data_IF_550179185246
#
_entry.id   IF_550179185246
#
_cell.length_a   1.000
_cell.length_b   1.000
_cell.length_c   1.000
_cell.angle_alpha   90.00
_cell.angle_beta   90.00
_cell.angle_gamma   90.00
#
_symmetry.space_group_name_H-M   'P 1'
#
loop_
_entity.id
_entity.type
_entity.pdbx_description
1 polymer ?
#
# COMPACT_ATOMS: atom_id res chain seq x y z
N UNK A 1 19.62 44.82 -5.00
CA UNK A 1 18.49 44.35 -5.30
C UNK A 1 17.61 46.12 -5.26
N UNK A 2 16.94 45.84 -4.29
CA UNK A 2 15.89 47.17 -3.78
C UNK A 2 16.22 48.58 -4.44
N UNK A 3 17.16 48.93 -4.71
CA UNK A 3 17.65 50.40 -5.79
C UNK A 3 17.16 50.27 -7.22
N UNK A 4 17.38 48.84 -7.60
CA UNK A 4 17.02 48.50 -9.17
C UNK A 4 15.36 47.63 -9.59
N UNK A 5 14.85 48.37 -8.28
CA UNK A 5 13.38 48.11 -7.49
C UNK A 5 12.77 49.38 -7.20
N UNK A 6 13.71 50.30 -7.23
CA UNK A 6 12.79 51.51 -6.87
C UNK A 6 12.25 51.61 -5.60
N UNK A 7 12.97 50.96 -4.91
CA UNK A 7 12.58 50.33 -3.23
C UNK A 7 13.90 51.17 -2.27
N UNK A 8 13.23 51.46 -1.50
CA UNK A 8 13.99 51.79 -0.15
C UNK A 8 14.43 51.01 1.11
N UNK A 9 12.93 49.75 1.22
CA UNK A 9 13.05 48.66 2.13
C UNK A 9 12.61 47.57 1.41
N UNK A 10 12.94 46.17 2.29
CA UNK A 10 12.69 45.42 1.90
C UNK A 10 10.78 45.44 2.19
N UNK A 11 10.19 45.84 3.51
CA UNK A 11 8.94 45.57 3.75
C UNK A 11 8.11 46.24 2.97
N UNK A 12 8.51 47.41 1.73
CA UNK A 12 7.71 48.55 1.10
C UNK A 12 7.08 47.05 -0.27
N UNK A 13 7.71 45.83 -0.26
CA UNK A 13 7.22 44.89 -0.91
C UNK A 13 6.06 44.30 -0.64
N UNK A 14 5.43 44.94 0.52
CA UNK A 14 4.54 44.29 1.32
C UNK A 14 3.10 45.34 1.06
N UNK A 15 3.58 46.55 0.28
CA UNK A 15 2.74 47.95 0.94
C UNK A 15 1.08 47.23 0.15
N UNK A 16 1.25 46.34 -1.16
CA UNK A 16 0.11 45.43 -1.97
C UNK A 16 -1.14 45.25 -0.61
N UNK A 17 -0.64 45.00 0.28
CA UNK A 17 -1.14 44.17 1.32
C UNK A 17 -1.95 45.05 2.53
N UNK A 18 -3.11 45.57 2.50
CA UNK A 18 -4.01 46.08 3.32
C UNK A 18 -3.33 46.37 4.90
N UNK A 19 -3.08 47.41 5.27
CA UNK A 19 -2.56 47.68 6.73
C UNK A 19 -2.70 46.24 7.78
N UNK A 20 -4.28 46.71 7.58
CA UNK A 20 -5.46 45.65 8.55
C UNK A 20 -4.58 44.26 8.71
N UNK A 21 -4.38 43.31 7.75
CA UNK A 21 -3.67 42.55 7.21
C UNK A 21 -1.99 42.05 7.39
N UNK A 22 -1.67 42.65 7.75
CA UNK A 22 -0.31 42.68 8.00
C UNK A 22 0.18 42.58 9.05
N UNK A 23 0.53 41.43 9.61
CA UNK A 23 1.11 41.08 10.75
C UNK A 23 2.46 42.49 11.07
N UNK A 24 2.31 42.74 12.50
CA UNK A 24 2.82 43.80 12.96
C UNK A 24 3.47 43.76 14.11
N UNK A 25 3.70 42.29 14.31
CA UNK A 25 4.11 41.84 15.18
C UNK A 25 5.28 40.41 15.03
N UNK A 26 6.72 40.09 15.37
CA UNK A 26 7.07 38.79 15.49
C UNK A 26 5.96 38.14 15.46
N UNK A 27 6.27 36.49 14.88
CA UNK A 27 5.87 35.30 15.35
C UNK A 27 5.70 34.70 16.42
N UNK A 28 4.82 34.21 17.10
CA UNK A 28 4.62 33.41 18.55
C UNK A 28 5.64 32.25 18.18
N UNK A 29 6.54 32.02 18.09
CA UNK A 29 7.14 30.39 18.06
C UNK A 29 8.32 30.15 18.60
N UNK A 30 8.37 29.23 19.57
CA UNK A 30 9.82 29.14 20.26
C UNK A 30 11.01 29.88 19.68
N UNK A 31 11.87 30.16 20.66
CA UNK A 31 13.31 30.28 20.19
C UNK A 31 14.07 29.44 19.67
N UNK A 32 14.87 29.40 18.73
CA UNK A 32 15.49 28.86 17.60
C UNK A 32 16.78 28.06 18.91
N UNK A 33 16.83 26.50 18.74
CA UNK A 33 17.49 25.93 19.85
C UNK A 33 18.75 25.81 18.97
N UNK A 34 20.06 25.07 19.84
CA UNK A 34 21.11 24.59 18.95
C UNK A 34 20.83 23.36 19.12
N UNK A 35 21.60 22.98 18.19
CA UNK A 35 21.69 21.19 17.47
C UNK A 35 21.29 20.46 18.38
N UNK A 36 22.31 20.38 19.75
CA UNK A 36 22.05 19.28 20.64
C UNK A 36 21.02 19.63 21.29
N UNK A 37 20.34 20.93 22.09
CA UNK A 37 19.25 20.55 21.96
C UNK A 37 18.31 20.58 21.97
N UNK A 38 17.46 20.78 20.50
CA UNK A 38 17.02 20.36 19.24
C UNK A 38 16.94 18.35 19.20
N UNK A 39 17.87 18.13 19.47
CA UNK A 39 18.38 16.48 19.67
C UNK A 39 17.17 15.56 20.54
N UNK A 40 18.05 16.38 21.73
CA UNK A 40 17.43 16.35 23.21
C UNK A 40 15.75 16.21 23.40
N UNK A 41 15.43 17.55 22.32
CA UNK A 41 13.96 17.57 22.89
C UNK A 41 13.34 16.27 21.98
N UNK A 42 14.01 16.52 20.66
CA UNK A 42 13.17 15.50 20.15
C UNK A 42 13.08 13.68 20.48
N UNK A 43 14.20 13.92 21.01
CA UNK A 43 14.56 12.05 21.36
C UNK A 43 14.02 11.86 23.34
N UNK A 44 13.34 13.20 23.43
CA UNK A 44 12.80 13.04 24.62
C UNK A 44 11.14 13.05 24.71
N UNK A 45 10.87 13.68 23.32
CA UNK A 45 9.28 13.81 22.90
C UNK A 45 9.17 12.17 22.49
N UNK A 46 10.12 11.70 21.78
CA UNK A 46 10.25 9.86 20.81
C UNK A 46 10.23 8.88 21.91
N UNK A 47 10.53 9.33 23.19
CA UNK A 47 10.87 8.17 23.85
C UNK A 47 9.52 8.13 24.84
N UNK A 48 8.41 9.22 24.87
CA UNK A 48 6.84 9.30 25.34
C UNK A 48 6.28 8.48 24.22
N UNK A 49 6.88 7.86 23.26
CA UNK A 49 5.93 7.17 21.90
C UNK A 49 6.16 5.41 22.83
N UNK A 50 5.76 5.10 23.61
CA UNK A 50 5.94 3.64 24.39
C UNK A 50 5.48 2.62 23.16
N UNK A 51 4.37 2.50 22.13
CA UNK A 51 3.92 1.82 21.18
C UNK A 51 4.99 1.52 20.16
N UNK A 52 5.77 2.23 20.27
CA UNK A 52 7.22 2.05 18.68
C UNK A 52 8.13 0.97 20.01
N UNK A 53 8.16 0.42 20.82
CA UNK A 53 8.90 -0.45 21.61
C UNK A 53 8.53 -1.31 22.34
N UNK A 54 6.83 -2.18 22.12
CA UNK A 54 6.30 -3.08 22.70
C UNK A 54 6.38 -3.98 21.46
N UNK A 55 6.00 -5.14 21.56
CA UNK A 55 5.59 -6.33 20.50
C UNK A 55 4.26 -5.87 20.38
N UNK A 56 4.16 -5.94 18.75
CA UNK A 56 2.90 -5.51 17.72
C UNK A 56 2.36 -6.39 16.96
N UNK A 57 1.14 -7.05 17.06
CA UNK A 57 0.34 -7.72 16.10
C UNK A 57 -0.83 -7.06 15.37
N UNK A 58 -0.27 -5.66 15.33
CA UNK A 58 -1.09 -4.44 14.13
C UNK A 58 -0.65 -4.70 12.87
N UNK A 59 -1.37 -5.09 11.78
CA UNK A 59 -1.05 -5.01 10.09
C UNK A 59 -2.29 -3.82 9.75
N UNK A 60 -3.25 -4.18 8.99
CA UNK A 60 -4.33 -3.77 8.54
C UNK A 60 -3.57 -2.89 7.25
N UNK A 61 -3.01 -3.53 6.39
CA UNK A 61 -2.44 -2.73 5.20
C UNK A 61 -1.28 -2.13 5.82
N UNK A 62 -1.12 -1.99 6.73
CA UNK A 62 0.74 -1.99 6.76
C UNK A 62 1.15 -2.71 7.83
N UNK A 63 2.67 -3.22 7.84
CA UNK A 63 3.15 -4.10 8.53
C UNK A 63 4.31 -3.81 8.72
N UNK A 64 5.03 -4.63 9.65
CA UNK A 64 5.91 -4.39 10.22
C UNK A 64 6.90 -5.58 9.81
N UNK A 65 7.68 -5.23 8.95
CA UNK A 65 9.11 -6.37 8.33
C UNK A 65 10.27 -5.13 8.42
N UNK A 66 11.28 -6.31 8.89
CA UNK A 66 12.84 -5.92 8.63
C UNK A 66 12.87 -5.41 7.32
N UNK A 67 13.68 -4.37 7.77
CA UNK A 67 14.72 -3.42 6.41
C UNK A 67 15.68 -3.50 6.28
N UNK A 68 16.24 -4.16 5.52
CA UNK A 68 18.15 -4.34 5.15
C UNK A 68 19.18 -2.68 5.43
N UNK A 69 19.58 -2.61 6.25
CA UNK A 69 20.62 -1.53 6.12
C UNK A 69 21.04 -0.82 5.17
N UNK A 70 21.52 -1.96 3.93
CA UNK A 70 21.53 -1.71 2.76
C UNK A 70 20.63 -0.86 1.67
N UNK A 71 19.50 -0.80 2.24
CA UNK A 71 18.13 -0.19 1.66
C UNK A 71 18.25 1.32 2.17
N UNK A 72 18.66 1.47 3.49
CA UNK A 72 18.76 3.12 4.13
C UNK A 72 20.03 3.93 3.46
N UNK A 73 21.05 3.12 3.95
CA UNK A 73 22.53 3.68 2.59
C UNK A 73 22.57 3.86 1.31
N UNK A 74 21.57 3.43 0.60
CA UNK A 74 21.67 3.21 -0.74
C UNK A 74 20.87 4.51 -0.76
N UNK A 75 19.80 4.43 -0.59
CA UNK A 75 18.52 5.93 -0.88
C UNK A 75 19.23 6.94 -0.22
N UNK A 76 20.01 7.20 0.82
CA UNK A 76 20.60 8.43 1.33
C UNK A 76 22.01 8.72 -0.24
N UNK A 77 21.89 8.28 -0.72
CA UNK A 77 23.31 8.51 -1.69
C UNK A 77 22.18 9.77 -2.66
N UNK A 78 23.30 10.91 -2.73
CA UNK A 78 22.53 12.00 -3.09
C UNK A 78 22.27 11.86 -4.72
N UNK A 79 22.86 11.22 -5.64
CA UNK A 79 22.62 10.47 -6.83
C UNK A 79 21.07 10.24 -6.73
N UNK A 80 20.50 9.53 -6.02
CA UNK A 80 19.34 9.47 -5.81
C UNK A 80 18.39 10.28 -5.27
N UNK A 81 18.54 10.64 -3.62
CA UNK A 81 18.26 11.38 -2.97
C UNK A 81 17.67 12.14 -3.33
N UNK A 82 18.33 13.10 -3.99
CA UNK A 82 18.12 14.57 -4.66
C UNK A 82 17.72 14.83 -5.58
N UNK A 83 17.52 13.34 -6.33
CA UNK A 83 16.82 12.93 -7.34
C UNK A 83 15.31 13.50 -7.66
N UNK A 84 14.76 14.17 -8.83
CA UNK A 84 13.46 14.40 -9.15
C UNK A 84 13.30 13.53 -10.44
N UNK A 85 12.09 13.92 -11.03
CA UNK A 85 11.43 12.85 -12.17
C UNK A 85 12.52 13.19 -13.19
N UNK A 86 12.86 12.05 -14.56
CA UNK A 86 14.19 12.38 -14.43
C UNK A 86 13.16 12.66 -16.32
N UNK A 87 12.92 13.61 -16.49
CA UNK A 87 12.50 14.40 -17.64
C UNK A 87 13.27 14.26 -18.94
N UNK A 88 14.90 13.96 -18.72
CA UNK A 88 15.53 14.39 -19.33
C UNK A 88 16.73 13.34 -19.32
N UNK A 89 16.53 12.46 -20.39
CA UNK A 89 16.64 10.78 -20.46
C UNK A 89 18.68 11.05 -20.66
N UNK A 90 19.18 12.02 -21.58
CA UNK A 90 20.31 12.42 -21.57
C UNK A 90 21.05 12.08 -20.14
N UNK A 91 20.38 12.46 -18.97
CA UNK A 91 21.42 13.18 -17.60
C UNK A 91 20.81 12.44 -16.42
N UNK A 92 19.93 11.16 -16.88
CA UNK A 92 19.10 10.32 -15.85
C UNK A 92 19.04 9.55 -15.84
N UNK A 93 19.88 8.38 -16.76
CA UNK A 93 20.01 7.09 -17.08
C UNK A 93 20.12 6.07 -15.73
N UNK A 94 20.61 6.47 -14.87
CA UNK A 94 20.96 5.90 -13.47
C UNK A 94 19.59 5.48 -13.10
N UNK A 95 18.73 6.72 -13.00
CA UNK A 95 17.40 6.67 -12.32
C UNK A 95 16.34 6.11 -12.99
N UNK A 96 16.57 5.91 -14.47
CA UNK A 96 15.83 5.45 -15.19
C UNK A 96 16.01 4.08 -15.50
N UNK A 97 17.09 3.67 -15.12
CA UNK A 97 17.70 2.17 -15.58
C UNK A 97 16.89 1.52 -13.78
N UNK A 98 16.59 2.32 -12.68
CA UNK A 98 16.38 2.14 -11.32
C UNK A 98 14.65 1.56 -11.48
N UNK A 99 14.37 2.49 -12.42
CA UNK A 99 13.06 2.57 -12.40
C UNK A 99 12.58 1.36 -13.88
N UNK A 100 13.15 1.30 -14.63
CA UNK A 100 12.73 0.05 -15.55
C UNK A 100 13.31 -1.74 -14.42
N UNK A 101 14.61 -1.46 -13.73
CA UNK A 101 14.29 -2.56 -13.27
C UNK A 101 13.59 -2.71 -11.75
N UNK A 102 12.79 -1.58 -11.11
CA UNK A 102 11.47 -2.04 -10.36
C UNK A 102 10.20 -2.37 -11.07
N UNK A 103 9.60 -1.91 -12.71
CA UNK A 103 8.69 -2.33 -13.00
C UNK A 103 8.97 -4.02 -13.54
N UNK A 104 10.58 -4.15 -14.09
CA UNK A 104 10.53 -5.71 -14.01
C UNK A 104 10.15 -6.37 -12.87
N UNK A 105 10.72 -5.98 -11.80
CA UNK A 105 10.31 -6.78 -10.56
C UNK A 105 8.83 -7.35 -10.45
N UNK A 106 8.23 -5.66 -10.30
CA UNK A 106 6.88 -6.09 -10.00
C UNK A 106 6.22 -7.03 -10.85
N UNK A 107 6.53 -7.53 -12.52
CA UNK A 107 5.83 -8.01 -13.12
C UNK A 107 6.06 -9.61 -12.77
N UNK A 108 7.42 -9.54 -12.00
CA UNK A 108 7.61 -10.65 -11.98
C UNK A 108 6.83 -11.66 -10.69
N UNK A 109 7.16 -10.58 -9.66
CA UNK A 109 6.13 -11.23 -8.39
C UNK A 109 4.45 -11.31 -8.90
N UNK A 110 3.99 -10.31 -9.53
CA UNK A 110 2.45 -9.92 -10.16
C UNK A 110 1.94 -11.21 -10.87
N UNK A 111 3.07 -11.48 -11.65
CA UNK A 111 2.97 -12.49 -12.78
C UNK A 111 2.25 -11.95 -13.93
N UNK A 112 2.30 -10.10 -14.34
CA UNK A 112 2.15 -9.23 -15.02
C UNK A 112 3.10 -9.08 -16.52
N UNK A 113 2.56 -8.70 -17.16
CA UNK A 113 3.12 -8.36 -18.35
C UNK A 113 3.75 -7.01 -18.29
N UNK A 114 3.07 -5.90 -17.82
CA UNK A 114 3.57 -4.83 -18.07
C UNK A 114 3.33 -3.88 -16.57
N UNK A 115 4.11 -3.29 -15.64
CA UNK A 115 4.04 -2.38 -14.75
C UNK A 115 4.32 -1.20 -14.92
N UNK A 116 3.95 0.01 -13.86
CA UNK A 116 4.40 1.51 -14.26
C UNK A 116 5.39 1.68 -13.25
N UNK A 117 5.95 2.99 -13.37
CA UNK A 117 6.80 3.70 -12.38
C UNK A 117 6.59 3.76 -10.64
N UNK A 118 5.16 3.14 -10.51
CA UNK A 118 5.15 3.13 -9.29
C UNK A 118 3.64 4.47 -8.89
N UNK A 119 2.41 3.83 -8.19
CA UNK A 119 1.47 4.50 -8.17
C UNK A 119 2.14 5.58 -6.65
N UNK A 120 0.90 6.06 -5.86
CA UNK A 120 1.56 6.74 -5.04
C UNK A 120 1.12 5.81 -3.62
N UNK A 121 0.72 5.18 -3.67
CA UNK A 121 0.07 3.69 -2.55
C UNK A 121 -0.65 3.19 -3.22
N UNK A 122 -1.04 1.93 -2.55
CA UNK A 122 -2.09 0.58 -2.87
C UNK A 122 -3.52 1.42 -3.10
N UNK A 123 -3.84 2.18 -2.05
CA UNK A 123 -5.39 2.40 -2.41
C UNK A 123 -5.61 3.39 -3.62
N UNK A 124 -4.58 4.63 -3.72
CA UNK A 124 -4.79 5.10 -4.99
C UNK A 124 -4.77 4.12 -6.59
N UNK A 125 -3.67 3.47 -5.91
CA UNK A 125 -3.65 1.98 -7.58
C UNK A 125 -4.74 1.29 -7.60
N UNK A 126 -5.27 1.14 -6.64
CA UNK A 126 -6.93 0.42 -6.88
C UNK A 126 -8.33 1.58 -7.34
N UNK A 127 -7.98 2.69 -6.65
CA UNK A 127 -8.75 3.43 -7.68
C UNK A 127 -8.83 3.82 -9.20
N UNK A 128 -7.29 4.05 -9.24
CA UNK A 128 -6.96 3.97 -10.49
C UNK A 128 -6.79 2.79 -11.48
N UNK A 129 -7.24 1.22 -10.63
CA UNK A 129 -7.69 0.40 -11.40
C UNK A 129 -9.27 -0.28 -11.85
N UNK A 130 -10.25 1.06 -10.96
CA UNK A 130 -11.45 0.77 -10.87
C UNK A 130 -11.52 1.90 -12.49
N UNK A 131 -10.63 2.96 -12.21
CA UNK A 131 -11.20 3.84 -14.01
C UNK A 131 -10.62 3.33 -14.94
N UNK A 132 -9.50 2.66 -14.52
CA UNK A 132 -8.72 1.49 -16.36
C UNK A 132 -9.82 1.09 -16.35
N UNK A 133 -10.59 0.48 -15.59
CA UNK A 133 -11.54 -0.99 -16.56
C UNK A 133 -12.51 -0.11 -16.66
N UNK A 134 -13.05 0.96 -16.51
CA UNK A 134 -14.33 1.67 -17.10
C UNK A 134 -13.59 1.94 -18.27
N UNK A 135 -11.90 2.56 -18.75
CA UNK A 135 -11.62 2.81 -20.10
C UNK A 135 -11.43 1.43 -20.92
N UNK A 136 -11.15 0.55 -20.04
CA UNK A 136 -11.10 -0.82 -20.97
C UNK A 136 -12.17 -1.47 -21.38
N UNK A 137 -13.32 -1.44 -20.68
CA UNK A 137 -14.28 -2.24 -21.18
C UNK A 137 -15.39 -1.13 -21.97
N UNK A 138 -15.68 0.32 -21.45
CA UNK A 138 -16.57 1.29 -21.71
C UNK A 138 -17.62 0.76 -21.15
N UNK A 139 -17.61 0.12 -19.83
CA UNK A 139 -19.10 -0.26 -18.89
C UNK A 139 -18.39 0.31 -17.86
N UNK A 140 -19.38 0.56 -17.05
CA UNK A 140 -19.61 1.63 -15.61
C UNK A 140 -19.96 1.08 -14.40
N UNK A 141 -20.28 -0.62 -14.35
CA UNK A 141 -20.21 -0.57 -12.89
C UNK A 141 -19.32 -1.65 -12.70
N UNK A 142 -18.92 -1.31 -11.60
CA UNK A 142 -17.71 -2.35 -10.72
C UNK A 142 -17.97 -2.89 -9.21
N UNK A 143 -17.44 -3.67 -9.34
CA UNK A 143 -18.32 -4.74 -8.07
C UNK A 143 -16.88 -4.99 -7.32
N UNK A 144 -17.04 -4.56 -6.36
CA UNK A 144 -15.47 -4.67 -4.86
C UNK A 144 -16.35 -5.31 -3.79
N UNK A 145 -15.34 -6.53 -3.58
CA UNK A 145 -15.86 -7.28 -2.11
C UNK A 145 -15.85 -6.67 -0.81
N UNK A 146 -16.44 -7.31 -0.12
CA UNK A 146 -16.62 -6.09 1.21
C UNK A 146 -15.86 -6.83 2.12
N UNK A 147 -14.57 -8.27 1.54
CA UNK A 147 -13.28 -8.43 1.92
C UNK A 147 -11.92 -6.99 1.31
N UNK A 148 -12.43 -6.19 0.60
CA UNK A 148 -11.44 -5.47 -0.11
C UNK A 148 -10.95 -4.26 1.69
N UNK A 149 -10.22 -3.92 1.69
CA UNK A 149 -9.45 -2.61 2.97
C UNK A 149 -10.30 -1.77 3.13
N UNK A 150 -11.09 -1.47 4.17
CA UNK A 150 -12.48 -0.09 4.13
C UNK A 150 -11.93 0.87 3.58
N UNK A 151 -10.63 1.33 3.90
CA UNK A 151 -10.00 2.66 3.94
C UNK A 151 -9.51 2.72 2.01
N UNK A 152 -9.37 1.73 1.85
CA UNK A 152 -9.12 1.13 0.02
C UNK A 152 -10.60 1.49 -0.42
N UNK A 153 -11.28 1.28 -0.06
CA UNK A 153 -13.00 1.28 -0.69
C UNK A 153 -13.19 2.98 -0.39
N UNK A 154 -13.37 3.83 0.58
CA UNK A 154 -13.20 4.99 0.30
C UNK A 154 -13.17 5.78 -0.42
N UNK A 155 -11.31 5.52 -0.66
CA UNK A 155 -10.79 6.11 -1.91
C UNK A 155 -10.64 6.04 -3.23
N UNK A 156 -11.43 4.80 -3.51
CA UNK A 156 -12.07 4.61 -4.84
C UNK A 156 -13.31 4.78 -5.06
N UNK A 157 -14.19 5.25 -3.92
CA UNK A 157 -15.91 5.74 -3.87
C UNK A 157 -15.37 7.61 -4.35
N UNK A 158 -14.20 7.65 -3.28
CA UNK A 158 -13.94 9.41 -3.61
C UNK A 158 -13.65 9.69 -4.87
N UNK A 159 -12.70 8.82 -5.68
CA UNK A 159 -12.29 8.78 -6.97
C UNK A 159 -13.32 8.47 -7.96
N UNK A 160 -14.24 7.88 -7.65
CA UNK A 160 -15.59 7.40 -8.51
C UNK A 160 -16.34 8.65 -8.01
N UNK A 161 -16.76 9.18 -7.11
CA UNK A 161 -17.96 10.10 -7.30
C UNK A 161 -18.16 10.76 -8.29
N UNK A 162 -17.25 11.14 -9.53
CA UNK A 162 -18.02 12.36 -10.13
C UNK A 162 -17.50 11.62 -11.28
N UNK A 163 -17.21 9.89 -11.87
CA UNK A 163 -16.89 9.77 -13.13
C UNK A 163 -17.75 9.05 -13.54
N UNK A 164 -19.12 9.04 -13.03
CA UNK A 164 -20.07 8.21 -13.72
C UNK A 164 -19.91 6.75 -13.55
N UNK A 165 -19.03 6.22 -12.59
CA UNK A 165 -18.77 4.89 -12.06
C UNK A 165 -19.82 4.68 -10.51
N UNK A 166 -20.36 3.29 -11.28
CA UNK A 166 -20.97 2.74 -9.91
C UNK A 166 -20.21 1.84 -8.86
N UNK A 167 -20.15 1.80 -8.35
CA UNK A 167 -19.73 0.66 -6.90
C UNK A 167 -20.61 -0.04 -6.22
N UNK A 168 -20.76 -1.30 -6.83
CA UNK A 168 -21.29 -2.33 -6.22
C UNK A 168 -20.74 -3.27 -5.42
N UNK A 169 -21.71 -3.98 -4.30
CA UNK A 169 -20.32 -4.33 -2.86
C UNK A 169 -21.07 -6.22 -3.37
N UNK A 170 -19.98 -6.98 -3.42
CA UNK A 170 -19.81 -8.01 -3.23
C UNK A 170 -19.83 -8.33 -1.65
N UNK A 171 -20.77 -9.31 -0.87
CA UNK A 171 -20.62 -10.00 -0.19
C UNK A 171 -19.74 -10.93 0.48
N UNK A 172 -19.44 -11.49 1.62
CA UNK A 172 -18.54 -12.11 2.43
C UNK A 172 -19.19 -13.26 2.38
N UNK A 173 -19.00 -14.52 2.50
CA UNK A 173 -18.88 -15.67 2.84
C UNK A 173 -18.61 -15.95 4.53
N UNK A 174 -19.93 -16.07 5.38
CA UNK A 174 -19.72 -16.41 6.58
C UNK A 174 -18.80 -17.47 7.59
N UNK A 175 -18.86 -18.44 6.56
CA UNK A 175 -17.84 -19.69 6.75
C UNK A 175 -16.24 -19.69 6.47
N UNK A 176 -16.24 -18.96 5.59
CA UNK A 176 -15.17 -19.11 4.91
C UNK A 176 -14.31 -17.82 4.97
N UNK A 177 -15.03 -16.38 5.18
CA UNK A 177 -13.86 -15.55 5.16
C UNK A 177 -13.94 -14.67 3.42
N UNK A 178 -14.00 -15.38 2.53
CA UNK A 178 -13.80 -15.81 0.89
C UNK A 178 -15.05 -14.52 0.27
N UNK A 179 -14.68 -13.80 -0.72
CA UNK A 179 -15.26 -13.04 -1.44
C UNK A 179 -17.16 -14.11 -1.89
N UNK A 180 -18.06 -13.76 -1.70
CA UNK A 180 -18.92 -14.75 -2.42
C UNK A 180 -19.04 -14.08 -3.42
N UNK A 181 -19.15 -14.80 -5.00
CA UNK A 181 -19.91 -14.01 -6.09
C UNK A 181 -20.73 -15.47 -6.89
N UNK A 182 -21.82 -14.84 -6.93
CA UNK A 182 -23.29 -15.68 -7.86
C UNK A 182 -23.02 -15.16 -9.16
N UNK A 183 -23.58 -15.90 -10.02
CA UNK A 183 -23.61 -15.47 -11.31
C UNK A 183 -24.54 -14.51 -11.52
N UNK A 184 -25.93 -14.12 -11.00
CA UNK A 184 -26.55 -12.53 -10.93
C UNK A 184 -25.96 -11.71 -10.76
N UNK A 185 -24.89 -11.40 -10.39
CA UNK A 185 -24.05 -10.31 -9.48
C UNK A 185 -23.49 -10.35 -10.93
N UNK A 186 -23.15 -10.52 -11.38
CA UNK A 186 -22.14 -10.67 -13.42
C UNK A 186 -23.15 -10.11 -13.94
N UNK A 187 -24.29 -10.22 -13.86
CA UNK A 187 -25.68 -9.92 -15.37
C UNK A 187 -25.64 -8.33 -15.26
N UNK A 188 -25.59 -7.67 -17.29
CA UNK A 188 -25.49 -6.70 -17.13
C UNK A 188 -24.08 -6.09 -17.61
N UNK A 189 -23.74 -4.59 -17.53
CA UNK A 189 -22.93 -3.96 -17.74
C UNK A 189 -21.67 -3.78 -16.82
N UNK A 190 -21.10 -5.10 -16.63
CA UNK A 190 -19.95 -5.14 -15.22
C UNK A 190 -18.99 -5.02 -15.82
N UNK A 191 -18.20 -3.61 -15.66
CA UNK A 191 -16.46 -3.50 -15.82
C UNK A 191 -15.51 -4.17 -15.19
N UNK A 192 -15.34 -4.49 -14.32
CA UNK A 192 -15.05 -5.53 -13.32
C UNK A 192 -15.37 -5.76 -12.30
N UNK A 193 -14.34 -7.00 -11.20
CA UNK A 193 -14.81 -7.26 -10.05
C UNK A 193 -13.23 -7.36 -9.26
N UNK A 194 -13.45 -6.70 -8.41
CA UNK A 194 -12.09 -6.24 -7.50
C UNK A 194 -12.07 -7.08 -6.31
N UNK A 195 -11.05 -7.67 -5.90
CA UNK A 195 -10.79 -8.46 -4.54
C UNK A 195 -9.57 -8.50 -4.44
N UNK A 196 -9.64 -8.75 -2.87
CA UNK A 196 -8.18 -8.49 -2.32
C UNK A 196 -7.74 -10.01 -1.50
N UNK A 197 -6.62 -10.04 -1.95
CA UNK A 197 -6.28 -11.39 -1.55
C UNK A 197 -4.57 -11.54 -1.21
N UNK A 198 -3.93 -11.69 0.02
CA UNK A 198 -5.02 -11.78 1.22
C UNK A 198 -5.73 -10.52 1.43
N UNK A 199 -6.79 -11.07 2.02
CA UNK A 199 -8.16 -9.98 1.64
C UNK A 199 -8.26 -9.52 3.53
N UNK A 200 -8.43 -8.29 3.60
CA UNK A 200 -8.75 -7.39 4.72
C UNK A 200 -8.94 -8.65 6.10
N UNK A 201 -9.47 -9.92 5.96
CA UNK A 201 -9.65 -10.65 6.94
C UNK A 201 -8.44 -11.67 7.59
N UNK A 202 -7.60 -11.24 6.60
CA UNK A 202 -6.40 -12.24 6.25
C UNK A 202 -6.70 -13.34 5.09
N UNK A 203 -8.05 -13.84 4.89
CA UNK A 203 -8.36 -14.99 3.77
C UNK A 203 -7.41 -14.68 2.44
N UNK A 204 -7.20 -16.08 2.16
CA UNK A 204 -6.67 -16.02 0.93
C UNK A 204 -7.65 -16.95 -0.50
N UNK A 205 -7.71 -15.36 -1.27
CA UNK A 205 -9.10 -15.63 -2.12
C UNK A 205 -8.97 -16.90 -3.53
N UNK A 206 -10.11 -17.82 -3.64
CA UNK A 206 -9.76 -18.85 -4.65
C UNK A 206 -9.89 -17.58 -6.11
N UNK A 207 -8.62 -16.90 -6.60
CA UNK A 207 -8.63 -16.13 -7.20
C UNK A 207 -8.78 -17.20 -9.00
N UNK A 208 -8.30 -18.11 -9.06
CA UNK A 208 -8.55 -19.39 -10.38
C UNK A 208 -10.00 -19.41 -10.39
N UNK A 209 -10.75 -19.57 -9.11
CA UNK A 209 -12.36 -19.76 -9.47
C UNK A 209 -13.22 -18.16 -10.37
N UNK A 210 -12.69 -17.22 -9.16
CA UNK A 210 -12.98 -15.92 -9.33
C UNK A 210 -12.82 -15.63 -10.73
N UNK A 211 -11.65 -15.91 -11.64
CA UNK A 211 -10.98 -15.16 -12.47
C UNK A 211 -12.40 -16.23 -13.77
N UNK A 212 -12.22 -17.49 -13.39
CA UNK A 212 -12.83 -17.74 -14.61
C UNK A 212 -14.50 -17.80 -15.09
N UNK A 213 -15.02 -17.67 -13.35
CA UNK A 213 -16.36 -16.46 -13.07
C UNK A 213 -16.41 -15.40 -13.92
N UNK A 214 -15.94 -14.41 -13.25
CA UNK A 214 -15.62 -12.93 -13.93
C UNK A 214 -15.90 -12.84 -15.81
N UNK A 215 -14.50 -13.42 -15.97
CA UNK A 215 -14.06 -13.89 -17.25
C UNK A 215 -15.30 -14.42 -18.16
N UNK A 216 -16.16 -15.42 -17.83
CA UNK A 216 -17.54 -15.68 -18.94
C UNK A 216 -18.40 -14.50 -18.51
N UNK A 217 -18.68 -13.60 -17.72
CA UNK A 217 -19.23 -12.26 -18.01
C UNK A 217 -18.96 -11.15 -19.02
N UNK A 218 -17.55 -11.22 -19.31
CA UNK A 218 -16.71 -10.29 -20.04
C UNK A 218 -16.13 -9.12 -19.38
N UNK A 219 -15.86 -9.19 -17.61
CA UNK A 219 -15.51 -8.68 -17.05
C UNK A 219 -14.36 -8.66 -16.62
N UNK A 220 -13.53 -7.42 -16.02
CA UNK A 220 -12.21 -7.84 -15.83
C UNK A 220 -12.12 -8.30 -14.34
N UNK A 221 -10.66 -9.32 -13.62
CA UNK A 221 -10.64 -9.30 -12.65
C UNK A 221 -9.40 -8.46 -12.38
N UNK A 222 -9.92 -7.16 -11.64
CA UNK A 222 -8.60 -6.69 -10.77
C UNK A 222 -8.57 -7.74 -9.68
N UNK A 223 -6.94 -7.64 -8.77
CA UNK A 223 -6.68 -8.14 -7.61
C UNK A 223 -6.21 -7.23 -6.81
N UNK A 224 -6.43 -6.90 -5.59
CA UNK A 224 -5.79 -5.73 -4.75
C UNK A 224 -4.66 -6.42 -3.51
N UNK A 225 -3.83 -6.83 -3.73
CA UNK A 225 -2.60 -6.95 -2.49
C UNK A 225 -1.58 -5.99 -1.51
N UNK A 226 -2.43 -5.55 -0.23
CA UNK A 226 -1.96 -4.99 0.67
C UNK A 226 -1.39 -5.57 1.53
N UNK A 227 -0.53 -6.82 1.46
CA UNK A 227 0.86 -7.44 2.13
C UNK A 227 1.48 -7.91 0.80
N UNK A 228 2.19 -7.34 0.55
CA UNK A 228 3.61 -7.64 -0.63
C UNK A 228 4.47 -8.75 -0.27
N UNK A 229 4.71 -8.99 0.88
CA UNK A 229 5.63 -10.40 1.26
C UNK A 229 4.73 -11.44 0.82
N UNK A 230 3.40 -11.92 0.62
CA UNK A 230 2.94 -12.43 0.25
C UNK A 230 2.88 -13.19 -1.17
N UNK A 231 3.47 -12.09 -2.12
CA UNK A 231 3.97 -12.98 -3.20
C UNK A 231 5.25 -14.06 -3.09
N UNK A 232 5.69 -13.78 -1.90
CA UNK A 232 7.10 -14.52 -1.89
C UNK A 232 6.52 -16.28 -1.41
N UNK A 233 5.32 -16.21 -1.14
CA UNK A 233 4.93 -17.70 -1.09
C UNK A 233 3.92 -18.07 -1.93
N UNK A 234 2.59 -16.90 -1.92
CA UNK A 234 1.05 -17.70 -2.82
C UNK A 234 1.67 -17.16 -4.73
N UNK A 235 0.64 -18.01 -4.85
CA UNK A 235 0.51 -17.92 -6.40
C UNK A 235 0.31 -16.57 -6.86
N UNK A 236 1.26 -16.17 -7.95
CA UNK A 236 0.71 -14.57 -8.63
C UNK A 236 -0.45 -14.34 -8.89
N UNK A 237 -1.23 -13.13 -8.67
CA UNK A 237 -2.50 -13.05 -9.01
C UNK A 237 -2.48 -13.55 -10.22
N UNK A 238 -1.63 -13.08 -11.48
CA UNK A 238 -0.98 -12.95 -12.76
C UNK A 238 -1.45 -14.22 -13.50
N UNK A 239 -0.64 -15.50 -12.48
CA UNK A 239 -0.99 -16.72 -13.06
C UNK A 239 -2.32 -17.55 -12.36
N UNK A 240 -3.18 -16.87 -11.68
CA UNK A 240 -4.14 -17.03 -11.51
C UNK A 240 -5.45 -16.27 -12.71
N UNK A 241 -4.87 -15.60 -13.13
CA UNK A 241 -6.05 -14.85 -13.99
C UNK A 241 -6.67 -13.23 -13.82
N UNK A 242 -5.52 -13.00 -13.05
CA UNK A 242 -5.60 -11.36 -12.87
C UNK A 242 -5.68 -10.92 -14.28
N UNK A 243 -6.32 -9.67 -14.52
CA UNK A 243 -6.41 -8.78 -15.99
C UNK A 243 -5.42 -7.81 -15.17
N UNK A 244 -5.72 -7.00 -13.93
CA UNK A 244 -5.14 -5.82 -13.33
C UNK A 244 -4.54 -6.43 -11.84
N UNK A 245 -3.14 -5.89 -11.32
CA UNK A 245 -2.85 -6.17 -10.45
C UNK A 245 -2.36 -4.91 -9.94
N UNK A 246 -2.60 -4.71 -8.27
CA UNK A 246 -2.71 -3.64 -7.59
C UNK A 246 -2.23 -3.99 -6.33
N UNK A 247 -1.20 -3.20 -5.75
CA UNK A 247 -0.50 -3.63 -4.30
C UNK A 247 -0.19 -2.41 -3.66
N UNK A 248 -0.07 -3.06 -2.35
CA UNK A 248 0.86 -1.99 -1.55
C UNK A 248 2.18 -2.31 -1.18
N UNK A 249 3.00 -1.62 -1.57
CA UNK A 249 4.71 -1.87 -1.58
C UNK A 249 5.61 -1.95 -0.50
N UNK A 250 4.67 -1.34 1.01
CA UNK A 250 4.97 -0.62 2.22
C UNK A 250 6.67 -2.02 2.49
N UNK A 251 5.70 -3.22 2.88
CA UNK A 251 6.22 -4.17 3.13
C UNK A 251 7.71 -4.68 2.47
N UNK A 252 8.15 -4.23 1.42
CA UNK A 252 9.55 -4.45 0.56
C UNK A 252 10.50 -3.33 1.16
N UNK A 253 11.16 -2.88 2.70
CA UNK A 253 11.98 -2.66 3.40
C UNK A 253 11.75 -0.72 3.42
N UNK A 254 10.40 -0.79 3.84
CA UNK A 254 9.88 0.74 3.85
C UNK A 254 9.10 0.29 5.29
N UNK A 255 9.70 1.50 6.28
CA UNK A 255 9.37 1.03 7.66
C UNK A 255 7.19 1.75 7.83
N UNK A 256 6.45 1.93 8.75
CA UNK A 256 5.43 2.23 8.61
C UNK A 256 5.31 3.99 8.64
N UNK A 257 6.05 4.72 8.92
CA UNK A 257 6.62 6.13 8.99
C UNK A 257 5.60 6.34 9.40
N UNK A 258 4.36 6.58 10.26
CA UNK A 258 3.41 7.14 10.81
C UNK A 258 2.16 7.46 9.36
N UNK A 259 2.65 6.26 8.73
CA UNK A 259 1.38 6.26 7.20
C UNK A 259 1.71 6.54 5.86
N UNK A 260 3.40 7.00 6.08
CA UNK A 260 4.16 6.99 4.79
C UNK A 260 5.10 8.00 4.29
N UNK A 261 5.65 8.55 3.40
CA UNK A 261 5.40 7.79 2.18
C UNK A 261 5.41 6.28 1.50
N UNK A 262 4.42 6.09 1.06
CA UNK A 262 4.23 4.07 0.70
C UNK A 262 4.59 4.17 -0.88
N UNK A 263 4.19 2.83 -1.47
CA UNK A 263 4.96 2.72 -2.67
C UNK A 263 3.13 2.18 -3.45
N UNK A 264 2.79 2.25 -3.94
CA UNK A 264 1.83 1.65 -5.14
C UNK A 264 2.59 0.92 -6.08
N UNK A 265 2.08 -0.26 -6.26
CA UNK A 265 2.39 -1.11 -7.23
C UNK A 265 1.23 -1.53 -8.38
N UNK A 266 1.62 -1.03 -9.32
CA UNK A 266 0.19 -1.53 -10.55
C UNK A 266 0.68 -1.93 -11.78
N UNK A 267 0.19 -3.05 -12.26
CA UNK A 267 0.75 -4.11 -13.18
C UNK A 267 -0.38 -4.57 -14.10
N UNK A 268 -0.42 -5.16 -15.20
CA UNK A 268 -1.51 -5.41 -16.19
C UNK A 268 -0.65 -6.00 -17.04
N UNK A 269 -2.10 -6.35 -18.29
CA UNK A 269 -1.78 -7.58 -19.43
C UNK A 269 -1.28 -6.73 -20.33
N UNK A 270 -0.41 -7.00 -21.25
CA UNK A 270 0.29 -5.89 -22.64
C UNK A 270 -0.79 -5.55 -23.47
N UNK A 271 -1.69 -6.29 -23.48
CA UNK A 271 -2.76 -5.70 -24.17
C UNK A 271 -2.97 -4.45 -23.89
N UNK A 272 -3.36 -3.96 -22.63
CA UNK A 272 -3.72 -3.01 -22.20
C UNK A 272 -2.13 -1.86 -21.54
N UNK A 273 -1.69 -1.95 -22.33
CA UNK A 273 -0.05 -1.00 -21.72
C UNK A 273 -0.84 -0.14 -22.27
N UNK A 274 -1.32 0.77 -22.75
CA UNK A 274 -1.82 1.79 -23.23
C UNK A 274 -3.06 2.72 -22.43
N UNK A 275 -3.42 1.92 -21.45
CA UNK A 275 -4.72 2.72 -20.29
C UNK A 275 -3.72 2.48 -19.25
N UNK A 276 -2.63 1.91 -18.83
CA UNK A 276 -1.92 1.93 -17.61
C UNK A 276 -2.00 3.21 -16.91
N UNK A 277 -2.29 3.64 -15.86
CA UNK A 277 -1.83 4.95 -15.12
C UNK A 277 -0.45 5.35 -15.03
N UNK A 278 0.45 6.65 -14.94
CA UNK A 278 1.58 6.77 -14.48
C UNK A 278 2.12 6.42 -15.53
N UNK A 279 3.63 6.71 -15.18
CA UNK A 279 4.42 6.72 -15.77
C UNK A 279 5.10 5.39 -16.52
N UNK A 280 5.87 5.12 -17.35
CA UNK A 280 6.38 4.00 -17.95
C UNK A 280 7.71 4.19 -18.79
N UNK A 281 8.93 3.66 -18.24
CA UNK A 281 10.18 3.47 -18.65
C UNK A 281 10.13 2.20 -19.58
N UNK A 282 10.87 3.06 -20.78
CA UNK A 282 11.08 1.87 -22.03
C UNK A 282 12.42 1.68 -22.08
N UNK A 283 13.29 0.69 -23.01
CA UNK A 283 14.42 0.56 -23.54
C UNK A 283 14.58 1.10 -24.87
N UNK A 284 15.25 1.81 -25.10
CA UNK A 284 15.77 2.70 -26.30
C UNK A 284 17.11 2.82 -27.16
N UNK A 285 17.88 2.52 -28.01
CA UNK A 285 19.10 2.16 -28.62
C UNK A 285 18.93 3.90 -29.19
N UNK A 286 20.78 4.10 -28.63
CA UNK A 286 21.31 5.01 -29.67
C UNK A 286 21.66 4.64 -31.17
N UNK A 287 21.92 6.02 -31.90
CA UNK A 287 22.38 5.76 -33.18
C UNK A 287 23.68 4.70 -33.36
N UNK A 288 24.95 4.18 -32.51
CA UNK A 288 25.57 3.59 -32.53
C UNK A 288 25.13 2.35 -31.94
N UNK A 289 23.80 1.81 -31.23
CA UNK A 289 23.42 0.38 -31.13
C UNK A 289 23.44 0.37 -29.24
N UNK A 290 24.02 1.39 -28.87
CA UNK A 290 23.88 1.07 -27.39
C UNK A 290 22.29 1.45 -26.61
N UNK A 291 22.32 0.29 -25.69
CA UNK A 291 20.79 0.62 -24.75
C UNK A 291 21.05 1.64 -23.78
N UNK A 292 19.91 2.44 -23.75
CA UNK A 292 19.32 3.59 -22.81
C UNK A 292 17.89 3.42 -22.41
N UNK A 293 17.77 4.17 -22.04
CA UNK A 293 16.37 4.23 -21.03
C UNK A 293 15.81 5.19 -21.53
N UNK A 294 14.62 5.56 -21.49
CA UNK A 294 13.49 6.89 -21.94
C UNK A 294 12.30 6.31 -21.43
N UNK A 295 11.63 7.88 -20.78
CA UNK A 295 10.02 7.48 -20.39
C UNK A 295 9.37 7.20 -21.81
N UNK A 296 8.31 6.68 -21.75
CA UNK A 296 7.79 5.89 -22.93
C UNK A 296 6.16 6.46 -22.70
N UNK A 297 5.11 6.18 -23.89
CA UNK A 297 3.58 6.39 -24.00
C UNK A 297 3.66 7.89 -22.93
N UNK A 298 4.33 8.86 -23.16
CA UNK A 298 4.11 9.71 -22.12
C UNK A 298 3.07 11.09 -22.81
N UNK A 299 2.47 10.00 -24.26
CA UNK A 299 1.33 11.30 -24.37
C UNK A 299 0.02 11.00 -23.67
N UNK A 300 -0.04 10.29 -22.86
CA UNK A 300 -1.27 9.78 -22.20
C UNK A 300 -1.42 10.45 -20.62
N UNK A 301 0.06 11.16 -20.51
CA UNK A 301 0.03 12.08 -19.76
C UNK A 301 -0.87 13.55 -19.00
N UNK A 302 -0.96 13.71 -17.97
CA UNK A 302 -1.20 14.83 -17.96
C UNK A 302 -1.01 16.18 -18.59
N UNK A 303 0.37 16.57 -18.48
CA UNK A 303 1.33 17.95 -18.82
C UNK A 303 1.01 17.86 -20.43
N UNK A 304 0.56 16.87 -20.96
CA UNK A 304 0.53 16.99 -22.79
C UNK A 304 -1.48 16.79 -22.78
N UNK A 305 -1.97 15.49 -22.59
CA UNK A 305 -3.41 16.06 -22.34
C UNK A 305 -4.40 16.25 -22.10
N UNK A 306 -3.91 17.39 -20.71
CA UNK A 306 -4.68 18.21 -19.83
C UNK A 306 -6.08 16.90 -19.34
N UNK A 307 -7.19 17.52 -19.27
CA UNK A 307 -8.15 17.24 -19.21
C UNK A 307 -8.58 16.00 -19.78
N UNK A 308 -7.88 15.57 -20.83
CA UNK A 308 -8.26 14.02 -21.93
C UNK A 308 -6.92 13.03 -21.47
N UNK A 309 -6.41 13.19 -20.19
CA UNK A 309 -5.34 12.44 -19.84
C UNK A 309 -6.00 10.91 -19.32
N UNK A 310 -4.49 10.30 -19.61
CA UNK A 310 -5.18 8.74 -18.70
C UNK A 310 -5.25 8.50 -17.23
N UNK A 311 -4.60 9.27 -16.95
CA UNK A 311 -5.19 9.62 -14.88
C UNK A 311 -3.89 11.25 -14.88
N UNK A 312 -5.14 11.19 -13.72
CA UNK A 312 -4.66 13.03 -12.85
C UNK A 312 -3.31 12.98 -11.65
N UNK A 313 -2.58 11.74 -12.17
CA UNK A 313 -1.02 11.38 -11.40
C UNK A 313 -0.64 12.18 -12.28
N UNK A 314 0.65 13.06 -11.36
CA UNK A 314 1.64 13.77 -11.96
C UNK A 314 2.86 13.00 -11.98
N UNK A 315 3.39 12.83 -10.52
CA UNK A 315 4.74 11.84 -10.68
C UNK A 315 4.45 10.69 -9.81
N UNK A 316 5.24 10.07 -9.32
CA UNK A 316 5.25 8.66 -8.99
C UNK A 316 6.40 9.13 -7.21
N UNK A 317 6.20 7.82 -6.52
CA UNK A 317 7.08 7.72 -5.63
C UNK A 317 8.42 7.13 -5.48
N UNK A 318 9.35 7.86 -6.37
CA UNK A 318 10.67 7.41 -7.08
C UNK A 318 11.62 6.99 -5.94
N UNK A 319 11.88 7.48 -4.94
CA UNK A 319 12.65 7.13 -3.77
C UNK A 319 12.31 5.85 -3.03
N UNK A 320 11.02 5.82 -2.61
CA UNK A 320 10.18 4.87 -2.07
C UNK A 320 10.58 3.12 -3.10
N UNK A 321 10.08 4.02 -4.38
CA UNK A 321 10.36 2.54 -5.56
C UNK A 321 11.31 2.36 -5.75
N UNK A 322 12.69 3.02 -5.95
CA UNK A 322 14.05 2.55 -5.00
C UNK A 322 14.26 1.82 -3.81
N UNK A 323 13.83 1.89 -2.75
CA UNK A 323 13.72 1.57 -1.93
C UNK A 323 12.96 -0.31 -1.73
N UNK A 324 12.17 -0.21 -2.40
CA UNK A 324 11.44 -1.47 -2.25
C UNK A 324 12.35 -1.89 -3.76
N UNK A 325 12.97 -1.48 -4.56
CA UNK A 325 13.80 -2.58 -5.47
C UNK A 325 15.18 -2.71 -4.94
N UNK A 326 15.50 -1.86 -3.78
CA UNK A 326 17.14 -2.85 -3.13
C UNK A 326 16.73 -3.53 -2.38
N UNK A 327 15.35 -3.34 -1.94
CA UNK A 327 15.17 -4.79 -0.59
C UNK A 327 14.91 -6.16 -1.37
N UNK A 328 14.34 -6.10 -2.86
CA UNK A 328 13.65 -6.94 -3.19
C UNK A 328 14.85 -7.55 -4.11
N UNK A 329 16.33 -6.42 -4.76
CA UNK A 329 17.11 -6.80 -4.91
C UNK A 329 18.31 -8.15 -3.70
N UNK A 330 17.99 -7.09 -3.17
CA UNK A 330 19.08 -7.24 -1.52
C UNK A 330 18.56 -9.03 -1.45
N UNK A 331 17.36 -9.15 -1.22
CA UNK A 331 16.82 -10.67 -0.48
C UNK A 331 16.56 -11.40 -1.82
N UNK A 332 15.98 -10.98 -3.00
CA UNK A 332 16.41 -12.06 -4.13
C UNK A 332 14.85 -13.08 -4.24
N UNK A 333 15.01 -13.81 -5.10
CA UNK A 333 13.87 -15.01 -4.96
C UNK A 333 13.61 -15.61 -3.62
N UNK A 334 15.04 -15.84 -3.16
CA UNK A 334 14.94 -17.33 -1.83
C UNK A 334 14.20 -16.16 -0.46
N UNK A 335 15.77 -14.93 -0.63
CA UNK A 335 14.99 -14.13 0.18
C UNK A 335 13.71 -13.62 0.85
N UNK A 336 13.29 -13.07 -0.38
CA UNK A 336 11.33 -13.08 -0.16
C UNK A 336 10.17 -14.22 0.13
N UNK A 337 10.76 -15.72 -0.34
CA UNK A 337 10.57 -16.79 -0.09
C UNK A 337 10.48 -17.22 1.43
N UNK A 338 11.75 -16.98 2.16
CA UNK A 338 11.81 -17.02 3.23
C UNK A 338 10.94 -16.03 4.04
N UNK A 339 11.02 -14.58 4.18
CA UNK A 339 10.58 -14.07 4.91
C UNK A 339 8.81 -14.34 4.82
N UNK A 340 8.75 -14.86 3.68
CA UNK A 340 7.21 -15.06 3.37
C UNK A 340 6.93 -16.37 4.29
N UNK A 341 7.67 -17.26 4.55
CA UNK A 341 7.53 -18.71 5.19
C UNK A 341 7.48 -18.56 6.12
N UNK A 342 8.40 -17.53 6.57
CA UNK A 342 8.28 -17.17 8.27
C UNK A 342 7.21 -16.51 8.96
N UNK A 343 7.02 -15.14 8.30
CA UNK A 343 5.22 -14.92 8.19
C UNK A 343 4.16 -15.92 8.57
N UNK A 344 4.31 -16.55 7.61
CA UNK A 344 2.87 -17.58 7.29
C UNK A 344 2.99 -18.84 8.56
N UNK A 345 4.54 -19.49 9.17
CA UNK A 345 4.67 -20.52 9.77
C UNK A 345 4.30 -19.63 10.78
N UNK A 346 4.56 -18.24 11.77
CA UNK A 346 4.52 -17.63 12.80
C UNK A 346 2.70 -17.43 13.13
N UNK A 347 2.27 -17.30 11.80
CA UNK A 347 1.04 -16.54 11.87
C UNK A 347 0.01 -18.15 12.98
N UNK A 348 0.27 -19.29 11.69
CA UNK A 348 -0.25 -20.54 11.97
C UNK A 348 0.23 -20.82 13.51
N UNK A 349 1.39 -20.94 14.08
CA UNK A 349 2.06 -20.76 15.55
C UNK A 349 0.60 -20.22 16.52
N UNK A 350 0.50 -18.96 16.28
CA UNK A 350 -0.32 -18.11 16.71
C UNK A 350 -1.48 -18.42 16.53
N UNK A 351 -2.04 -18.28 15.65
CA UNK A 351 -3.47 -18.99 15.30
C UNK A 351 -3.96 -20.43 15.89
N UNK A 352 -2.67 -21.29 16.88
CA UNK A 352 -2.98 -22.80 17.04
C UNK A 352 -2.78 -21.94 18.64
N UNK A 353 -2.20 -21.54 19.12
CA UNK A 353 -2.08 -21.51 20.68
C UNK A 353 -3.52 -20.46 21.20
N UNK A 354 -3.81 -19.15 19.87
CA UNK A 354 -5.54 -18.47 20.60
C UNK A 354 -5.86 -19.38 20.74
N UNK A 355 -6.60 -20.21 19.46
CA UNK A 355 -7.36 -20.93 19.48
C UNK A 355 -7.77 -22.20 20.69
N UNK A 356 -6.66 -22.42 21.59
CA UNK A 356 -6.64 -23.27 22.53
C UNK A 356 -7.04 -22.67 23.75
N UNK A 357 -7.23 -21.52 23.81
CA UNK A 357 -7.60 -20.33 24.57
C UNK A 357 -9.40 -20.52 24.84
N UNK A 358 -9.78 -20.74 26.30
CA UNK A 358 -11.10 -20.63 26.40
C UNK A 358 -12.08 -19.67 25.98
N UNK A 359 -13.47 -19.59 25.38
CA UNK A 359 -13.92 -18.36 24.88
C UNK A 359 -13.26 -17.79 23.15
N UNK A 360 -12.06 -18.02 23.11
CA UNK A 360 -11.86 -17.85 21.54
C UNK A 360 -11.76 -18.48 20.24
N UNK A 361 -12.11 -18.09 19.07
CA UNK A 361 -12.23 -18.28 18.31
C UNK A 361 -11.69 -17.79 16.84
N UNK A 362 -11.53 -18.88 16.19
CA UNK A 362 -11.06 -18.12 14.41
C UNK A 362 -12.62 -18.13 13.66
N UNK A 363 -13.21 -17.39 13.69
CA UNK A 363 -14.53 -17.35 12.60
C UNK A 363 -14.42 -18.30 11.30
N UNK A 364 -13.24 -17.72 10.67
CA UNK A 364 -12.96 -18.13 9.25
C UNK A 364 -12.26 -19.40 8.92
N UNK A 365 -12.87 -19.99 7.92
CA UNK A 365 -11.99 -21.60 7.81
C UNK A 365 -11.09 -21.59 6.63
N UNK A 366 -11.35 -20.47 5.96
CA UNK A 366 -10.28 -20.25 4.64
C UNK A 366 -8.89 -20.11 5.06
N UNK A 367 -7.91 -20.84 4.29
CA UNK A 367 -6.47 -20.35 4.62
C UNK A 367 -6.18 -18.65 4.76
N UNK A 368 -5.28 -18.51 5.38
CA UNK A 368 -4.56 -17.47 5.88
C UNK A 368 -3.29 -16.96 5.68
N UNK A 369 -2.59 -15.70 5.26
CA UNK A 369 -1.35 -15.75 5.57
C UNK A 369 -0.74 -15.26 6.57
N UNK A 370 -0.31 -14.36 7.31
CA UNK A 370 0.22 -13.58 7.83
C UNK A 370 -0.74 -13.10 9.20
N UNK A 371 -1.99 -12.79 8.59
CA UNK A 371 -3.23 -11.94 9.21
C UNK A 371 -4.23 -12.70 9.31
N UNK A 372 -5.15 -12.80 10.85
CA UNK A 372 -6.40 -13.83 10.52
C UNK A 372 -7.21 -12.57 11.89
N UNK A 373 -8.78 -13.50 11.87
CA UNK A 373 -10.01 -13.01 12.83
C UNK A 373 -9.84 -13.82 13.73
N UNK A 374 -9.77 -13.23 14.85
CA UNK A 374 -9.86 -13.72 16.11
C UNK A 374 -11.41 -13.45 17.15
N UNK A 375 -12.50 -14.18 17.09
CA UNK A 375 -13.18 -13.78 18.48
C UNK A 375 -12.97 -14.34 19.51
N UNK A 376 -13.50 -12.76 20.03
CA UNK A 376 -12.99 -12.89 21.56
C UNK A 376 -14.19 -12.70 22.42
N UNK A 377 -13.87 -13.60 23.64
CA UNK A 377 -15.45 -14.13 24.42
C UNK A 377 -16.25 -12.87 24.99
N UNK A 378 -15.30 -11.39 24.85
CA UNK A 378 -15.72 -9.85 25.30
C UNK A 378 -15.51 -8.92 24.36
N UNK A 379 -15.91 -7.92 24.42
CA UNK A 379 -15.79 -6.32 23.54
C UNK A 379 -13.88 -6.14 23.45
N UNK A 380 -13.35 -6.73 22.25
CA UNK A 380 -12.26 -6.56 21.57
C UNK A 380 -11.72 -5.11 21.95
N UNK A 381 -11.82 -4.39 21.16
CA UNK A 381 -11.76 -2.95 21.95
C UNK A 381 -10.98 -2.73 23.14
N UNK A 382 -12.22 -3.20 24.18
CA UNK A 382 -11.58 -3.02 25.54
C UNK A 382 -10.35 -4.38 26.01
N UNK A 383 -10.94 -5.61 25.54
CA UNK A 383 -9.53 -6.36 25.43
C UNK A 383 -8.49 -6.19 24.86
N UNK A 384 -8.01 -5.60 23.82
CA UNK A 384 -6.74 -4.70 23.19
C UNK A 384 -6.24 -3.69 23.91
N UNK A 385 -6.82 -3.11 24.80
CA UNK A 385 -6.72 -1.73 25.47
C UNK A 385 -6.10 -2.21 26.94
N UNK A 386 -6.89 -3.57 27.97
CA UNK A 386 -5.86 -3.82 28.61
C UNK A 386 -4.97 -4.61 28.33
N UNK A 387 -4.73 -5.37 27.13
CA UNK A 387 -3.33 -5.83 26.59
C UNK A 387 -2.18 -5.23 26.56
N UNK A 388 -3.06 -3.14 26.00
CA UNK A 388 -1.86 -2.02 25.61
C UNK A 388 -0.92 -2.50 27.04
N UNK A 389 -1.89 -1.88 28.01
CA UNK A 389 -1.56 -1.49 29.05
C UNK A 389 -1.30 -1.90 30.60
N UNK A 390 -1.95 -3.09 30.57
CA UNK A 390 -1.56 -4.36 31.66
C UNK A 390 0.07 -5.68 31.08
N UNK A 391 -0.36 -5.58 29.87
CA UNK A 391 0.94 -6.35 29.14
C UNK A 391 2.12 -6.16 28.63
N UNK A 392 2.08 -4.54 28.26
CA UNK A 392 2.69 -3.98 27.26
C UNK A 392 2.84 -4.86 25.82
N UNK A 393 2.00 -4.96 25.33
CA UNK A 393 1.69 -5.79 23.77
C UNK A 393 0.54 -4.82 23.34
N UNK A 394 0.79 -4.54 21.68
CA UNK A 394 -0.06 -4.01 20.72
C UNK A 394 -0.82 -5.15 20.04
N UNK A 395 -2.07 -5.71 20.44
CA UNK A 395 -2.33 -7.24 20.55
C UNK A 395 -3.40 -6.89 18.84
N UNK A 396 -3.17 -6.23 18.38
CA UNK A 396 -4.16 -6.39 16.98
C UNK A 396 -5.05 -5.18 16.72
N UNK A 397 -6.29 -5.08 16.16
CA UNK A 397 -7.31 -4.41 15.40
C UNK A 397 -8.66 -4.64 15.58
N UNK A 398 -9.26 -4.03 17.18
CA UNK A 398 -10.81 -4.39 16.97
C UNK A 398 -11.27 -4.11 15.82
N UNK A 399 -12.17 -4.92 14.98
CA UNK A 399 -13.00 -4.50 13.52
C UNK A 399 -14.09 -3.98 14.32
N UNK A 400 -14.37 -3.25 14.92
CA UNK A 400 -15.51 -2.51 15.47
C UNK A 400 -15.37 -1.26 15.02
N UNK A 401 -14.18 -0.95 14.58
CA UNK A 401 -13.58 0.31 14.03
C UNK A 401 -14.26 0.29 12.92
N UNK A 402 -14.17 -0.47 12.07
CA UNK A 402 -15.05 -0.18 10.97
C UNK A 402 -16.17 -1.41 10.28
N UNK A 403 -16.38 -2.03 11.16
CA UNK A 403 -17.57 -2.95 11.36
C UNK A 403 -18.20 -2.79 12.79
N UNK A 404 -19.28 -2.13 13.35
CA UNK A 404 -19.85 -1.79 14.55
C UNK A 404 -20.26 -3.22 14.92
N UNK A 405 -21.52 -3.42 13.55
CA UNK A 405 -21.79 -5.21 14.43
C UNK A 405 -20.86 -6.14 14.87
N UNK A 406 -19.50 -5.67 14.61
CA UNK A 406 -18.17 -7.01 15.08
C UNK A 406 -17.67 -6.62 16.08
N UNK A 407 -18.36 -6.35 17.15
CA UNK A 407 -17.52 -6.00 18.99
C UNK A 407 -16.47 -6.87 19.05
N UNK A 408 -16.83 -7.77 19.19
CA UNK A 408 -15.51 -8.99 20.01
C UNK A 408 -14.65 -9.08 18.36
N UNK A 409 -14.75 -9.06 17.57
CA UNK A 409 -13.92 -9.71 16.63
C UNK A 409 -12.23 -8.64 16.84
N UNK A 410 -11.50 -9.20 16.25
CA UNK A 410 -10.27 -8.36 16.48
C UNK A 410 -9.10 -8.86 15.27
N UNK A 411 -8.56 -8.48 14.57
CA UNK A 411 -7.14 -8.69 13.73
C UNK A 411 -5.94 -8.73 14.09
N UNK A 412 -5.63 -9.65 13.99
CA UNK A 412 -3.80 -10.38 14.38
C UNK A 412 -3.10 -10.25 13.42
N UNK A 413 -1.94 -9.85 12.90
CA UNK A 413 -0.88 -9.29 12.27
C UNK A 413 0.05 -10.51 12.94
N UNK A 414 1.19 -11.03 12.04
CA UNK A 414 2.17 -11.78 12.69
C UNK A 414 3.09 -11.79 11.73
N UNK A 415 4.54 -11.12 11.85
CA UNK A 415 5.85 -11.08 10.70
C UNK A 415 6.79 -11.77 11.33
N UNK A 416 7.47 -11.76 10.31
CA UNK A 416 9.17 -12.68 10.54
C UNK A 416 9.68 -11.71 11.47
N UNK A 417 9.12 -10.21 12.36
CA UNK A 417 10.13 -9.68 13.09
C UNK A 417 9.17 -10.12 14.44
N UNK A 418 8.15 -10.98 14.53
CA UNK A 418 7.55 -11.61 15.91
C UNK A 418 8.65 -12.44 16.14
N UNK A 419 9.08 -12.52 17.63
CA UNK A 419 9.68 -13.58 18.17
C UNK A 419 8.55 -14.66 18.71
N UNK A 420 8.96 -15.75 18.80
CA UNK A 420 8.42 -16.59 19.56
C UNK A 420 7.89 -16.11 20.84
N UNK A 421 8.72 -15.58 21.64
CA UNK A 421 8.33 -14.80 23.11
C UNK A 421 7.64 -13.78 22.94
N UNK A 422 7.54 -12.97 21.79
CA UNK A 422 6.31 -11.93 21.71
C UNK A 422 4.84 -12.64 21.07
N UNK A 423 5.26 -13.99 20.98
CA UNK A 423 3.46 -14.31 20.67
C UNK A 423 3.09 -14.85 21.70
N UNK A 424 3.67 -15.96 22.24
CA UNK A 424 3.64 -16.59 23.85
C UNK A 424 3.18 -15.37 24.83
N UNK A 425 3.83 -13.96 24.88
CA UNK A 425 3.03 -13.18 25.76
C UNK A 425 1.91 -12.48 25.31
N UNK A 426 1.87 -12.49 23.87
CA UNK A 426 0.72 -11.66 23.17
C UNK A 426 -0.74 -12.46 24.16
N UNK A 427 -0.65 -14.17 23.76
CA UNK A 427 -1.42 -15.46 24.44
C UNK A 427 -1.26 -15.36 25.83
N UNK A 428 -0.33 -14.86 26.35
CA UNK A 428 -0.67 -15.07 27.78
C UNK A 428 -1.52 -13.99 28.33
N UNK A 429 -0.66 -12.73 27.78
CA UNK A 429 -1.94 -11.34 28.02
C UNK A 429 -3.45 -11.73 27.50
N UNK A 430 -3.70 -12.07 26.40
CA UNK A 430 -5.49 -12.74 26.16
C UNK A 430 -5.74 -13.63 26.82
N UNK A 431 -5.23 -14.56 27.37
CA UNK A 431 -5.65 -15.25 28.53
C UNK A 431 -6.17 -14.64 29.91
N UNK A 432 -5.13 -13.14 30.44
CA UNK A 432 -5.33 -12.88 31.44
C UNK A 432 -6.21 -11.46 31.56
N UNK A 433 -6.52 -10.53 30.09
CA UNK A 433 -7.01 -10.49 30.17
C UNK A 433 -9.07 -10.45 29.49
#
# INVERSE_FOLDING_TARGET
>A
MLRGLGLGSAEELFDSIPSDFLLKRPLDTPAALAEVELLELFESMAAKNKAARRPSFLGAGAYSHYAPTVVDSLIQRSEFFTAYTPYQPEISQGTLQAIFEFQTLVCQLTGMDVANASMYDGSTAMAEAVLMAERVTRKTRVLVSAAVHPEYLQVAETYVAHAGIELGRLEVDEASGRTSLDAAALEGDVAAVVVQSPNFYGCVEDLKALAEQVHASGALLVVVVTEAASFGLLRSPGACGADIVVAEGQSFGVPASFGGPYVGLFATREKYARQIPGRLVGVAYDKQGRRGFVLTLATREQHIRREKATSNICTNEGLIALAATIYMTALGRRGLQEVAEQCAQKAAYARRQIAALEGFSLPYSAPVFNEFVVRAPSDAAGLLRRLAEGHNVTGGLALSRYSPERPNDFLVCVTETNKRADIDAHVEGLKAS
#
